data_IF_770908757823
#
_entry.id   IF_770908757823
#
_cell.length_a   1.000
_cell.length_b   1.000
_cell.length_c   1.000
_cell.angle_alpha   90.00
_cell.angle_beta   90.00
_cell.angle_gamma   90.00
#
_symmetry.space_group_name_H-M   'P 1'
#
loop_
_entity.id
_entity.type
_entity.pdbx_description
1 polymer ?
#
# COMPACT_ATOMS: atom_id res chain seq x y z
N UNK A 1 -0.57 -36.97 -17.23
CA UNK A 1 0.44 -37.82 -16.93
C UNK A 1 1.01 -37.12 -15.99
N UNK A 2 1.05 -37.56 -14.41
CA UNK A 2 1.56 -37.42 -13.43
C UNK A 2 2.90 -38.29 -13.12
N UNK A 3 3.92 -37.69 -14.20
CA UNK A 3 5.51 -38.50 -13.67
C UNK A 3 5.43 -38.46 -12.37
N UNK A 4 5.37 -39.90 -11.72
CA UNK A 4 5.87 -40.28 -10.60
C UNK A 4 7.81 -39.60 -10.04
N UNK A 5 7.82 -38.77 -9.71
CA UNK A 5 8.97 -38.12 -9.16
C UNK A 5 9.67 -38.90 -8.41
N UNK A 6 10.49 -39.72 -8.44
CA UNK A 6 11.63 -40.74 -7.91
C UNK A 6 11.13 -39.55 -6.26
N UNK A 7 10.65 -40.66 -5.49
CA UNK A 7 11.21 -40.19 -3.75
C UNK A 7 12.26 -40.31 -3.69
N UNK A 8 13.04 -39.42 -3.09
CA UNK A 8 14.57 -39.62 -3.38
C UNK A 8 14.97 -40.26 -1.95
N UNK A 9 15.83 -41.34 -2.19
CA UNK A 9 15.66 -42.58 -0.75
C UNK A 9 16.48 -41.83 0.51
N UNK A 10 16.16 -41.54 1.68
CA UNK A 10 16.45 -40.82 3.10
C UNK A 10 18.22 -40.97 3.25
N UNK A 11 18.64 -41.88 2.68
CA UNK A 11 19.99 -42.63 2.80
C UNK A 11 21.37 -41.15 1.98
N UNK A 12 20.74 -41.34 0.36
CA UNK A 12 21.27 -40.46 -0.65
C UNK A 12 21.36 -39.01 -0.21
N UNK A 13 19.42 -38.60 0.80
CA UNK A 13 20.51 -37.06 1.06
C UNK A 13 21.44 -36.59 2.58
N UNK A 14 21.82 -38.10 3.38
CA UNK A 14 22.72 -37.80 4.51
C UNK A 14 24.06 -37.94 3.74
N UNK A 15 24.37 -38.75 2.95
CA UNK A 15 25.08 -38.44 2.28
C UNK A 15 25.83 -36.99 1.34
N UNK A 16 25.09 -36.59 0.78
CA UNK A 16 24.92 -35.33 0.48
C UNK A 16 25.42 -34.58 1.30
N UNK A 17 25.00 -34.28 2.50
CA UNK A 17 25.18 -33.41 3.27
C UNK A 17 26.34 -33.25 3.88
N UNK A 18 26.81 -34.63 4.74
CA UNK A 18 27.86 -34.71 4.78
C UNK A 18 28.87 -34.51 4.17
N UNK A 19 29.11 -34.85 2.36
CA UNK A 19 30.10 -34.15 2.16
C UNK A 19 29.88 -33.12 1.94
N UNK A 20 28.66 -32.12 1.55
CA UNK A 20 28.25 -30.93 2.10
C UNK A 20 29.58 -29.95 3.07
N UNK A 21 29.22 -31.06 4.42
CA UNK A 21 30.08 -30.20 5.36
C UNK A 21 31.52 -30.28 5.16
N UNK A 22 32.07 -31.53 4.88
CA UNK A 22 33.56 -31.91 4.88
C UNK A 22 33.89 -30.99 3.68
N UNK A 23 33.67 -30.56 2.63
CA UNK A 23 33.60 -29.27 1.47
C UNK A 23 33.54 -28.34 1.65
N UNK A 24 32.91 -27.72 2.29
CA UNK A 24 32.46 -26.43 2.93
C UNK A 24 33.55 -25.82 3.97
N UNK A 25 34.38 -26.66 4.64
CA UNK A 25 35.44 -26.36 5.80
C UNK A 25 36.73 -27.10 4.47
N UNK A 26 36.91 -26.94 3.51
CA UNK A 26 37.92 -26.83 2.48
C UNK A 26 38.23 -25.23 2.40
N UNK A 27 39.52 -24.87 2.33
CA UNK A 27 40.32 -23.73 2.15
C UNK A 27 40.10 -23.14 0.66
N UNK A 28 39.66 -24.38 -0.40
CA UNK A 28 39.80 -24.36 -1.59
C UNK A 28 38.52 -23.64 -1.64
N UNK A 29 38.16 -21.98 -3.03
CA UNK A 29 36.85 -21.62 -2.85
C UNK A 29 36.52 -22.07 -3.76
N UNK A 30 36.84 -22.76 -5.03
CA UNK A 30 36.19 -23.41 -5.91
C UNK A 30 35.15 -24.85 -5.43
N UNK A 31 35.96 -25.85 -4.20
CA UNK A 31 35.44 -26.73 -3.55
C UNK A 31 34.49 -26.33 -2.96
N UNK A 32 34.29 -24.99 -2.22
CA UNK A 32 33.15 -24.46 -1.07
C UNK A 32 32.04 -24.61 -1.86
N UNK A 33 32.81 -23.40 -3.28
CA UNK A 33 31.22 -23.42 -4.42
C UNK A 33 30.32 -24.39 -5.02
N UNK A 34 31.52 -25.36 -5.02
CA UNK A 34 30.85 -26.71 -6.18
C UNK A 34 30.34 -27.41 -5.21
N UNK A 35 30.49 -27.49 -3.56
CA UNK A 35 29.58 -28.46 -2.66
C UNK A 35 28.45 -27.30 -1.91
N UNK A 36 27.95 -25.93 -2.24
CA UNK A 36 26.78 -25.48 -2.25
C UNK A 36 26.15 -25.84 -3.20
N UNK A 37 26.61 -25.44 -4.43
CA UNK A 37 25.46 -25.56 -5.86
C UNK A 37 24.97 -26.98 -5.91
N UNK A 38 25.74 -28.13 -5.47
CA UNK A 38 25.72 -29.48 -5.62
C UNK A 38 24.58 -29.90 -4.67
N UNK A 39 24.39 -29.11 -3.29
CA UNK A 39 23.61 -29.45 -2.44
C UNK A 39 22.36 -28.47 -2.74
N UNK A 40 22.32 -27.52 -3.39
CA UNK A 40 20.95 -26.74 -4.24
C UNK A 40 20.30 -27.24 -5.26
N UNK A 41 21.15 -27.53 -6.00
CA UNK A 41 20.51 -28.61 -6.98
C UNK A 41 20.33 -29.85 -6.95
N UNK A 42 20.84 -30.90 -6.04
CA UNK A 42 20.12 -32.25 -5.45
C UNK A 42 18.77 -31.99 -4.61
N UNK A 43 18.48 -30.66 -3.71
CA UNK A 43 17.62 -30.90 -2.78
C UNK A 43 16.40 -30.08 -3.51
N UNK A 44 15.59 -30.56 -4.92
CA UNK A 44 14.25 -29.74 -5.09
C UNK A 44 13.43 -29.64 -3.83
N UNK A 45 13.22 -30.93 -2.94
CA UNK A 45 11.88 -31.11 -2.18
C UNK A 45 12.88 -31.01 -0.95
N UNK A 46 12.27 -30.24 -0.02
CA UNK A 46 12.17 -29.77 1.05
C UNK A 46 13.00 -31.32 1.92
N UNK A 47 14.23 -31.12 2.67
CA UNK A 47 15.17 -32.19 2.99
C UNK A 47 13.69 -32.40 4.43
N UNK A 48 14.43 -32.94 5.24
CA UNK A 48 14.30 -33.69 6.32
C UNK A 48 14.99 -31.90 6.79
N UNK A 49 14.26 -31.82 8.29
CA UNK A 49 14.19 -30.12 8.78
C UNK A 49 15.81 -30.15 9.53
N UNK A 50 16.17 -31.45 9.66
CA UNK A 50 17.88 -31.18 10.21
C UNK A 50 18.97 -31.46 9.50
N UNK A 51 18.48 -31.86 7.97
CA UNK A 51 19.71 -31.31 7.10
C UNK A 51 19.61 -29.72 6.45
N UNK A 52 18.22 -29.53 6.38
CA UNK A 52 18.19 -28.15 5.66
C UNK A 52 19.07 -27.43 6.96
N UNK A 53 18.52 -27.71 8.76
CA UNK A 53 19.36 -26.76 9.42
C UNK A 53 21.09 -26.49 9.47
N UNK A 54 21.61 -28.31 8.80
CA UNK A 54 23.20 -28.34 9.01
C UNK A 54 23.53 -27.68 7.69
N UNK A 55 22.57 -27.40 6.49
CA UNK A 55 23.17 -26.72 5.85
C UNK A 55 22.95 -25.03 5.83
N UNK A 56 22.05 -24.56 6.61
CA UNK A 56 22.70 -23.18 7.41
C UNK A 56 23.17 -23.04 8.17
N UNK A 57 23.53 -24.14 9.13
CA UNK A 57 24.53 -23.88 10.15
C UNK A 57 26.46 -23.99 9.81
N UNK A 58 26.40 -24.90 8.64
CA UNK A 58 27.39 -24.66 7.65
C UNK A 58 27.85 -24.08 6.77
N UNK A 59 26.91 -23.26 6.07
CA UNK A 59 27.35 -22.38 4.97
C UNK A 59 28.28 -21.46 5.27
N UNK A 60 29.06 -21.18 4.59
CA UNK A 60 30.60 -20.60 4.46
C UNK A 60 30.56 -18.73 3.81
N UNK A 61 30.66 -18.37 5.25
CA UNK A 61 30.27 -16.49 5.21
C UNK A 61 30.62 -16.07 3.55
N UNK A 62 31.67 -16.69 3.17
CA UNK A 62 33.08 -15.53 2.05
C UNK A 62 31.47 -15.78 1.29
N UNK A 63 30.68 -17.39 0.57
CA UNK A 63 30.00 -17.13 -0.53
C UNK A 63 28.87 -16.56 -0.66
N UNK A 64 28.73 -15.71 0.39
CA UNK A 64 27.42 -14.94 0.71
C UNK A 64 26.93 -14.51 -0.15
N UNK A 65 27.38 -13.46 -1.24
CA UNK A 65 27.66 -12.44 -2.08
C UNK A 65 27.57 -13.41 -3.74
N UNK A 66 27.99 -14.33 -3.47
CA UNK A 66 28.03 -15.45 -4.79
C UNK A 66 26.56 -16.04 -5.11
N UNK A 67 26.32 -16.45 -3.83
CA UNK A 67 24.81 -17.47 -3.51
C UNK A 67 23.87 -16.55 -2.95
N UNK A 68 23.45 -15.22 -3.07
CA UNK A 68 22.36 -14.60 -2.46
C UNK A 68 21.41 -14.86 -2.54
N UNK A 69 20.90 -14.93 -3.74
CA UNK A 69 19.72 -15.58 -4.59
C UNK A 69 19.46 -17.06 -4.27
N UNK A 70 20.00 -18.06 -5.11
CA UNK A 70 19.77 -19.22 -4.89
C UNK A 70 19.36 -19.82 -3.22
N UNK A 71 20.81 -19.46 -2.48
CA UNK A 71 20.47 -20.07 -0.74
C UNK A 71 19.22 -19.30 -0.07
N UNK A 72 18.48 -17.63 -0.67
CA UNK A 72 17.70 -17.24 -0.08
C UNK A 72 16.71 -17.90 -0.44
N UNK A 73 16.44 -18.45 -1.62
CA UNK A 73 15.33 -19.51 -2.13
C UNK A 73 15.34 -20.48 -1.44
N UNK A 74 16.78 -21.30 -1.70
CA UNK A 74 16.68 -22.39 -0.99
C UNK A 74 16.37 -22.95 0.53
N UNK A 75 16.62 -21.62 1.19
CA UNK A 75 16.41 -21.83 2.82
C UNK A 75 14.72 -21.31 2.98
N UNK A 76 14.34 -20.46 2.49
CA UNK A 76 12.71 -20.20 2.50
C UNK A 76 11.71 -21.18 1.84
N UNK A 77 12.25 -21.93 0.85
CA UNK A 77 11.55 -23.03 0.70
C UNK A 77 10.26 -23.92 2.01
N UNK A 78 11.29 -23.53 3.16
CA UNK A 78 11.40 -24.70 4.08
C UNK A 78 10.35 -23.86 5.63
N UNK A 79 9.37 -23.34 5.28
CA UNK A 79 8.69 -22.92 6.43
C UNK A 79 9.24 -23.23 7.95
N UNK A 80 9.51 -23.98 8.53
CA UNK A 80 10.19 -24.17 9.74
C UNK A 80 11.59 -23.39 9.88
N UNK A 81 11.94 -23.28 9.24
CA UNK A 81 13.38 -22.23 8.89
C UNK A 81 13.27 -20.63 9.57
N UNK A 82 12.03 -20.37 8.89
CA UNK A 82 11.54 -18.55 9.31
C UNK A 82 12.10 -18.13 10.75
N UNK A 83 12.12 -18.75 11.87
CA UNK A 83 12.71 -18.02 13.01
C UNK A 83 13.89 -18.44 13.17
N UNK A 84 15.07 -19.48 12.29
CA UNK A 84 15.81 -19.72 12.59
C UNK A 84 16.93 -18.67 12.47
N UNK A 85 18.20 -18.01 14.12
CA UNK A 85 18.45 -17.22 13.85
C UNK A 85 19.86 -16.90 12.72
N UNK A 86 20.21 -17.72 12.06
CA UNK A 86 21.31 -17.59 11.02
C UNK A 86 20.42 -17.53 9.41
N UNK A 87 19.11 -18.35 9.68
CA UNK A 87 18.43 -17.94 8.26
C UNK A 87 17.83 -16.48 8.25
N UNK A 88 17.49 -15.58 9.33
CA UNK A 88 17.26 -14.80 9.66
C UNK A 88 18.91 -13.45 9.13
N UNK A 89 19.88 -13.65 9.16
CA UNK A 89 21.00 -13.14 8.86
C UNK A 89 21.12 -13.49 6.98
N UNK A 90 20.56 -14.26 6.48
CA UNK A 90 20.17 -14.51 5.03
C UNK A 90 19.53 -13.45 4.96
N UNK A 91 18.04 -12.79 5.37
CA UNK A 91 17.37 -12.24 5.48
C UNK A 91 18.37 -10.35 5.17
N UNK A 92 19.20 -10.63 5.91
CA UNK A 92 19.90 -8.76 6.15
C UNK A 92 20.94 -9.10 5.28
N UNK A 93 21.47 -9.88 4.53
CA UNK A 93 22.10 -9.80 3.37
C UNK A 93 21.66 -10.48 2.36
N UNK A 94 20.53 -10.60 1.94
CA UNK A 94 19.90 -10.62 0.70
C UNK A 94 19.19 -9.18 0.80
N UNK A 95 18.96 -8.49 1.53
CA UNK A 95 18.54 -6.65 1.77
C UNK A 95 19.66 -6.16 1.77
N UNK A 96 20.71 -6.28 1.58
CA UNK A 96 21.99 -5.22 1.42
C UNK A 96 22.62 -5.84 0.01
N UNK A 97 22.07 -7.17 -0.30
CA UNK A 97 22.89 -7.19 -2.12
C UNK A 97 21.61 -6.43 -3.02
N UNK A 98 20.39 -6.32 -2.68
CA UNK A 98 19.11 -5.88 -3.20
C UNK A 98 19.52 -4.28 -3.61
N UNK A 99 20.62 -3.52 -2.40
CA UNK A 99 20.90 -2.18 -2.46
C UNK A 99 22.48 -2.13 -3.46
N UNK A 100 22.92 -2.60 -3.79
CA UNK A 100 24.14 -2.49 -4.29
C UNK A 100 24.09 -2.80 -5.86
N UNK A 101 22.96 -3.05 -6.77
CA UNK A 101 22.57 -3.32 -7.55
C UNK A 101 23.52 -3.69 -8.75
N UNK A 102 24.06 -4.81 -8.60
CA UNK A 102 25.25 -5.71 -9.41
C UNK A 102 24.45 -6.37 -10.53
N UNK A 103 25.21 -6.74 -11.11
CA UNK A 103 24.17 -7.24 -12.26
C UNK A 103 24.28 -8.61 -12.84
N UNK A 104 24.39 -9.18 -11.45
CA UNK A 104 24.89 -10.88 -11.47
C UNK A 104 23.68 -11.55 -12.08
N UNK A 105 24.00 -12.55 -12.13
CA UNK A 105 22.78 -14.09 -12.99
C UNK A 105 21.90 -14.18 -11.46
N UNK A 106 20.45 -13.31 -11.54
CA UNK A 106 19.77 -13.47 -10.60
C UNK A 106 18.88 -14.49 -10.90
N UNK A 107 18.57 -14.94 -9.92
CA UNK A 107 17.14 -16.11 -9.83
C UNK A 107 16.24 -15.75 -10.35
N UNK A 108 14.93 -16.14 -11.09
CA UNK A 108 13.70 -15.59 -10.70
C UNK A 108 13.04 -15.10 -10.26
N UNK A 109 12.66 -13.91 -10.57
CA UNK A 109 11.84 -12.99 -9.33
C UNK A 109 10.33 -13.80 -9.11
N UNK A 110 9.96 -14.55 -10.00
CA UNK A 110 9.05 -15.56 -9.24
C UNK A 110 9.31 -16.40 -8.15
N UNK A 111 10.08 -17.55 -7.91
CA UNK A 111 10.86 -18.18 -6.91
C UNK A 111 11.15 -17.11 -5.81
N UNK A 112 11.85 -16.04 -6.14
CA UNK A 112 11.95 -14.99 -5.13
C UNK A 112 10.92 -14.84 -4.64
N UNK A 113 9.64 -14.26 -4.78
CA UNK A 113 8.68 -13.50 -4.63
C UNK A 113 7.69 -14.86 -3.62
N UNK A 114 8.07 -16.04 -3.94
CA UNK A 114 7.59 -16.87 -2.97
C UNK A 114 8.57 -17.69 -2.08
N UNK A 115 9.80 -17.67 -2.40
CA UNK A 115 10.81 -17.53 -0.87
C UNK A 115 10.19 -16.34 -0.14
N UNK A 116 10.30 -15.32 -0.45
CA UNK A 116 9.71 -13.92 0.46
C UNK A 116 8.45 -14.34 1.07
N UNK A 117 7.47 -14.55 0.56
CA UNK A 117 6.11 -14.96 1.52
C UNK A 117 5.97 -16.29 2.16
N UNK A 118 7.42 -17.00 1.89
CA UNK A 118 7.27 -18.14 3.39
C UNK A 118 8.18 -17.40 4.33
N UNK A 119 9.17 -16.49 3.69
CA UNK A 119 9.83 -15.98 4.91
C UNK A 119 9.12 -15.01 5.60
N UNK A 120 7.69 -14.40 5.26
CA UNK A 120 7.10 -12.80 5.87
C UNK A 120 6.29 -13.88 7.03
N UNK A 121 6.22 -15.00 7.17
CA UNK A 121 4.90 -15.37 7.76
C UNK A 121 5.66 -15.51 8.94
N UNK A 122 6.90 -15.22 9.50
CA UNK A 122 7.20 -14.83 10.53
C UNK A 122 7.41 -13.04 10.66
N UNK A 123 6.59 -12.60 11.45
CA UNK A 123 6.42 -11.26 11.54
C UNK A 123 7.66 -10.33 11.86
N UNK A 124 8.63 -10.50 12.69
CA UNK A 124 9.74 -10.10 12.57
C UNK A 124 10.71 -10.23 11.51
N UNK A 125 10.48 -10.87 10.38
CA UNK A 125 10.83 -10.28 9.16
C UNK A 125 10.55 -9.73 8.34
N UNK A 126 9.41 -9.74 8.27
CA UNK A 126 8.53 -8.40 7.86
C UNK A 126 9.01 -6.68 7.99
N UNK A 127 9.34 -7.04 9.28
CA UNK A 127 9.94 -5.41 9.71
C UNK A 127 11.64 -5.11 9.03
N UNK A 128 12.29 -6.25 8.90
CA UNK A 128 13.71 -6.41 8.46
C UNK A 128 13.43 -5.67 6.74
N UNK A 129 12.24 -6.68 5.80
CA UNK A 129 12.08 -5.87 5.03
C UNK A 129 12.27 -4.14 4.54
N UNK A 130 10.42 -4.39 5.93
CA UNK A 130 10.35 -2.84 5.85
C UNK A 130 11.67 -1.77 5.94
N UNK A 131 12.50 -1.77 7.23
CA UNK A 131 13.59 -1.17 7.69
C UNK A 131 14.60 -1.03 6.28
N UNK A 132 14.56 -2.06 5.51
CA UNK A 132 15.41 -1.70 4.38
C UNK A 132 14.85 -1.48 3.40
N UNK A 133 13.55 -1.15 3.16
CA UNK A 133 12.88 -0.51 1.69
C UNK A 133 13.09 -1.99 0.46
N UNK A 134 12.81 -3.24 1.36
CA UNK A 134 13.47 -4.40 0.57
C UNK A 134 12.15 -4.56 -0.66
N UNK A 135 11.03 -4.01 -0.65
CA UNK A 135 10.65 -4.32 -1.59
C UNK A 135 10.14 -3.29 -3.02
N UNK A 136 10.84 -2.05 -2.25
CA UNK A 136 11.19 -1.27 -3.56
C UNK A 136 11.98 -1.61 -4.13
N UNK A 137 13.48 -1.75 -3.32
CA UNK A 137 15.01 -2.22 -4.27
C UNK A 137 14.65 -3.98 -5.08
N UNK A 138 13.94 -4.47 -4.38
CA UNK A 138 13.54 -5.65 -5.54
C UNK A 138 12.81 -4.86 -6.51
N UNK A 139 11.51 -4.56 -6.58
CA UNK A 139 11.24 -3.89 -7.51
C UNK A 139 11.94 -3.18 -8.52
N UNK A 140 12.95 -2.37 -8.46
CA UNK A 140 13.86 -1.62 -9.09
C UNK A 140 15.05 -2.66 -9.90
N UNK A 141 15.33 -3.42 -9.26
CA UNK A 141 16.33 -4.55 -9.34
C UNK A 141 15.53 -5.32 -10.44
N UNK A 142 14.53 -5.44 -10.37
CA UNK A 142 13.55 -6.59 -11.38
C UNK A 142 12.86 -6.03 -12.14
N UNK A 143 13.00 -4.57 -12.65
CA UNK A 143 11.73 -3.56 -13.26
C UNK A 143 11.42 -4.14 -14.49
N UNK A 144 12.69 -4.73 -15.39
CA UNK A 144 12.56 -5.43 -17.01
C UNK A 144 11.54 -6.63 -16.73
N UNK A 145 11.67 -6.63 -15.82
CA UNK A 145 11.07 -8.58 -15.71
C UNK A 145 9.72 -8.37 -14.50
N UNK A 146 9.17 -7.22 -13.97
CA UNK A 146 8.42 -7.30 -13.09
C UNK A 146 6.80 -6.81 -14.04
N UNK A 147 6.91 -6.96 -14.98
CA UNK A 147 5.43 -6.63 -16.04
C UNK A 147 5.00 -7.89 -16.07
N UNK A 148 5.81 -9.17 -15.85
CA UNK A 148 4.81 -10.73 -15.58
C UNK A 148 5.01 -11.18 -14.39
N UNK A 149 6.06 -10.59 -13.13
CA UNK A 149 5.68 -10.80 -11.58
C UNK A 149 4.49 -10.11 -10.97
N UNK A 150 4.14 -9.22 -11.90
CA UNK A 150 3.46 -8.22 -11.44
C UNK A 150 2.11 -8.46 -10.44
N UNK A 151 1.28 -9.47 -10.74
CA UNK A 151 0.21 -10.22 -10.20
C UNK A 151 0.67 -10.51 -8.57
N UNK A 152 1.83 -11.63 -8.53
CA UNK A 152 1.97 -12.02 -7.51
C UNK A 152 3.09 -11.05 -6.56
N UNK A 153 3.55 -9.93 -7.18
CA UNK A 153 4.35 -9.10 -6.43
C UNK A 153 3.68 -8.09 -5.78
N UNK A 154 2.66 -7.24 -6.46
CA UNK A 154 1.62 -6.56 -5.51
C UNK A 154 1.00 -7.15 -4.10
N UNK A 155 0.43 -8.23 -4.06
CA UNK A 155 -0.42 -8.83 -2.96
C UNK A 155 1.08 -8.98 -2.16
N UNK A 156 1.64 -9.69 -2.93
CA UNK A 156 3.07 -9.67 -1.29
C UNK A 156 3.64 -8.50 -0.50
N UNK A 157 3.64 -7.40 -1.54
CA UNK A 157 3.82 -6.16 -1.62
C UNK A 157 2.90 -5.35 0.09
N UNK A 158 1.27 -5.45 -0.43
CA UNK A 158 0.31 -5.63 0.67
C UNK A 158 0.41 -6.42 1.91
N UNK A 159 1.02 -7.62 1.79
CA UNK A 159 0.80 -8.10 2.86
C UNK A 159 2.14 -7.72 4.03
N UNK A 160 3.49 -7.45 2.80
CA UNK A 160 4.57 -6.70 3.74
C UNK A 160 4.25 -5.60 4.55
N UNK A 161 4.01 -4.69 4.40
CA UNK A 161 3.39 -3.07 4.58
C UNK A 161 2.04 -3.12 5.45
N UNK A 162 1.24 -4.81 5.53
CA UNK A 162 0.12 -4.76 7.02
C UNK A 162 1.21 -5.69 8.04
N UNK A 163 1.56 -4.90 8.60
CA UNK A 163 1.63 -5.00 10.29
C UNK A 163 0.66 -5.05 11.36
N UNK A 164 0.81 -5.71 12.41
CA UNK A 164 -0.03 -5.50 13.73
C UNK A 164 0.83 -3.71 14.43
N UNK A 165 -0.71 -2.96 14.83
CA UNK A 165 -0.03 -2.35 15.35
C UNK A 165 1.05 -2.80 16.88
N UNK A 166 1.24 -3.69 17.35
CA UNK A 166 1.77 -4.00 18.42
C UNK A 166 3.34 -4.04 18.44
N UNK A 167 3.76 -4.02 16.59
CA UNK A 167 5.33 -3.99 16.70
C UNK A 167 5.68 -2.96 16.31
N UNK A 168 5.00 -1.68 16.24
CA UNK A 168 5.38 -0.66 16.13
C UNK A 168 6.33 0.24 16.79
N UNK A 169 6.76 -0.90 17.90
CA UNK A 169 8.21 -0.42 18.45
C UNK A 169 9.27 -0.68 17.57
N UNK A 170 9.11 -1.84 16.86
CA UNK A 170 10.11 -2.40 15.77
C UNK A 170 10.19 -2.00 14.70
N UNK A 171 9.67 -0.48 14.30
CA UNK A 171 10.19 -0.30 13.11
C UNK A 171 10.70 1.20 13.50
N UNK A 172 11.76 1.29 12.43
CA UNK A 172 13.29 2.03 13.11
C UNK A 172 12.33 3.68 11.97
N UNK A 173 12.04 4.54 13.10
CA UNK A 173 11.18 6.06 12.40
C UNK A 173 12.26 6.85 11.45
N UNK A 174 13.68 6.70 11.20
CA UNK A 174 14.40 7.05 10.53
C UNK A 174 14.78 6.25 9.14
N UNK A 175 14.72 5.34 9.19
CA UNK A 175 14.91 4.46 8.53
C UNK A 175 13.23 4.71 7.13
N UNK A 176 12.59 4.45 8.10
CA UNK A 176 11.20 4.53 7.36
C UNK A 176 11.05 6.11 7.01
N UNK A 177 11.40 7.18 7.11
CA UNK A 177 11.31 8.25 6.31
C UNK A 177 12.79 8.18 5.57
N UNK A 178 13.73 7.31 5.79
CA UNK A 178 14.50 7.78 4.24
C UNK A 178 14.07 6.85 3.23
N UNK A 179 13.49 5.29 3.64
CA UNK A 179 12.94 4.97 3.01
C UNK A 179 11.59 5.70 2.20
N UNK A 180 10.66 6.29 2.69
CA UNK A 180 9.58 7.27 2.02
C UNK A 180 10.31 8.26 0.63
N UNK A 181 11.78 8.85 1.63
CA UNK A 181 12.22 9.83 0.76
C UNK A 181 12.91 9.20 -0.55
N UNK A 182 13.63 7.96 -0.31
CA UNK A 182 14.28 7.12 -1.39
C UNK A 182 13.01 7.04 -2.54
N UNK A 183 11.78 6.55 -2.34
CA UNK A 183 10.86 6.19 -3.37
C UNK A 183 10.55 7.32 -3.90
N UNK A 184 10.19 8.53 -2.85
CA UNK A 184 9.52 9.68 -3.65
C UNK A 184 11.01 10.75 -4.43
N UNK A 185 12.34 10.10 -4.48
CA UNK A 185 13.21 10.77 -5.37
C UNK A 185 13.98 10.07 -5.88
N UNK A 186 13.88 9.12 -6.12
CA UNK A 186 14.15 8.05 -7.12
C UNK A 186 13.69 8.73 -8.65
N UNK A 187 14.72 8.81 -9.44
CA UNK A 187 14.89 9.15 -10.85
C UNK A 187 14.21 7.57 -12.10
N UNK A 188 12.74 7.03 -11.46
CA UNK A 188 12.39 6.42 -11.97
C UNK A 188 11.83 7.07 -13.81
N UNK A 189 12.01 5.73 -14.78
CA UNK A 189 11.59 6.13 -15.77
C UNK A 189 10.26 6.24 -16.02
N UNK A 190 9.36 7.17 -16.77
CA UNK A 190 8.18 7.61 -16.95
C UNK A 190 7.20 6.66 -16.63
N UNK A 191 7.60 5.23 -17.23
CA UNK A 191 6.74 3.71 -17.24
C UNK A 191 6.75 3.30 -15.67
N UNK A 192 8.11 3.48 -14.76
CA UNK A 192 8.27 2.96 -13.56
C UNK A 192 7.71 4.05 -12.76
N UNK A 193 6.97 5.45 -13.33
CA UNK A 193 6.93 6.08 -11.98
C UNK A 193 5.91 5.41 -11.62
N UNK A 194 4.91 5.24 -12.17
CA UNK A 194 3.70 4.75 -11.74
C UNK A 194 3.70 3.48 -10.59
N UNK A 195 4.60 2.90 -10.61
CA UNK A 195 4.59 2.02 -10.01
C UNK A 195 5.74 2.12 -8.81
N UNK A 196 6.91 3.08 -8.99
CA UNK A 196 7.15 3.76 -7.63
C UNK A 196 6.14 4.57 -6.87
N UNK A 197 5.19 5.72 -7.37
CA UNK A 197 4.14 6.01 -6.69
C UNK A 197 2.80 4.93 -6.01
N UNK A 198 2.80 3.87 -6.28
CA UNK A 198 1.89 2.32 -6.30
C UNK A 198 2.79 2.61 -4.80
N UNK A 199 4.00 1.48 -4.61
CA UNK A 199 4.88 1.68 -3.26
C UNK A 199 5.00 2.24 -2.87
N UNK A 200 4.94 3.91 -3.10
CA UNK A 200 4.48 4.82 -1.95
C UNK A 200 3.43 5.25 -1.36
N UNK A 201 2.31 4.67 -1.93
CA UNK A 201 1.08 5.10 -1.61
C UNK A 201 1.38 3.50 -0.62
N UNK A 202 0.84 2.25 -0.77
CA UNK A 202 1.18 1.08 0.05
C UNK A 202 2.08 1.57 1.44
N UNK A 203 3.56 2.10 1.31
CA UNK A 203 4.17 2.27 2.19
C UNK A 203 3.55 3.47 2.90
N UNK A 204 2.90 4.50 2.93
CA UNK A 204 2.00 5.52 3.12
C UNK A 204 0.74 5.29 3.85
N UNK A 205 0.16 4.20 3.32
CA UNK A 205 -0.97 3.69 4.09
C UNK A 205 -0.63 2.66 5.22
N UNK A 206 0.56 1.58 5.25
CA UNK A 206 1.18 1.76 6.68
C UNK A 206 1.48 2.43 7.34
N UNK A 207 2.12 3.57 7.08
CA UNK A 207 2.19 4.26 8.36
C UNK A 207 1.12 5.43 8.73
N UNK A 208 0.02 5.08 7.50
CA UNK A 208 -1.13 5.92 8.34
C UNK A 208 -1.88 5.17 9.19
N UNK A 209 -1.97 3.55 9.03
CA UNK A 209 -2.55 2.43 9.91
C UNK A 209 -1.36 2.64 10.96
N UNK A 210 -0.56 2.46 11.49
CA UNK A 210 0.11 2.88 12.67
C UNK A 210 0.40 4.22 13.42
N UNK A 211 -0.49 5.38 12.43
CA UNK A 211 -0.59 6.69 13.05
C UNK A 211 0.78 7.42 13.24
N UNK A 212 1.66 6.85 12.42
CA UNK A 212 3.45 7.57 12.59
C UNK A 212 3.52 8.96 11.74
N UNK A 213 2.79 9.07 10.89
CA UNK A 213 2.39 10.71 10.33
C UNK A 213 3.31 11.73 10.99
N UNK A 214 2.55 11.56 12.38
CA UNK A 214 3.32 13.02 12.95
C UNK A 214 4.61 12.45 13.53
N UNK A 215 5.63 10.98 13.56
CA UNK A 215 7.01 11.01 14.14
C UNK A 215 7.63 11.33 12.78
N UNK A 216 7.60 10.88 11.43
CA UNK A 216 8.27 10.92 10.46
C UNK A 216 7.90 12.63 9.69
N UNK A 217 8.75 12.96 9.12
CA UNK A 217 8.73 14.51 8.32
C UNK A 217 9.08 13.87 6.51
N UNK A 218 8.36 13.97 5.59
CA UNK A 218 8.77 14.07 4.56
C UNK A 218 8.07 15.19 3.63
N UNK A 219 8.89 15.56 2.57
CA UNK A 219 7.90 16.37 1.48
C UNK A 219 6.55 16.38 1.04
N UNK A 220 6.07 17.03 1.41
CA UNK A 220 4.51 16.83 1.18
C UNK A 220 3.82 17.36 0.01
N UNK A 221 4.52 18.25 -0.62
CA UNK A 221 4.85 19.24 -1.78
C UNK A 221 4.90 18.31 -2.77
N UNK A 222 6.15 17.31 -2.69
CA UNK A 222 6.54 16.56 -3.70
C UNK A 222 5.74 14.99 -3.51
N UNK A 223 5.37 14.84 -2.41
CA UNK A 223 4.12 13.57 -2.47
C UNK A 223 2.69 14.27 -2.87
N UNK A 224 2.15 15.44 -2.87
CA UNK A 224 1.47 16.13 -4.04
C UNK A 224 1.32 15.93 -4.82
N UNK A 225 2.74 16.23 -5.63
CA UNK A 225 2.87 16.31 -7.25
C UNK A 225 3.18 14.68 -7.37
N UNK A 226 3.08 13.82 -6.50
CA UNK A 226 3.61 12.51 -6.93
C UNK A 226 1.72 11.65 -7.12
N UNK A 227 1.01 12.05 -6.39
CA UNK A 227 -0.43 11.75 -5.78
C UNK A 227 -1.53 12.46 -7.24
N UNK A 228 -1.12 13.68 -7.66
CA UNK A 228 -1.51 14.23 -8.79
C UNK A 228 -1.58 13.39 -10.06
N UNK A 229 -0.40 12.86 -9.99
CA UNK A 229 0.28 12.35 -11.52
C UNK A 229 -0.78 10.68 -10.91
N UNK A 230 -0.83 10.29 -9.97
CA UNK A 230 -1.52 9.08 -9.95
C UNK A 230 -3.06 9.10 -10.14
N UNK A 231 -3.76 10.30 -9.77
CA UNK A 231 -4.75 10.58 -9.86
C UNK A 231 -4.98 10.55 -11.55
N UNK A 232 -4.52 11.68 -12.27
CA UNK A 232 -4.20 11.93 -13.43
C UNK A 232 -4.55 10.64 -14.37
N UNK A 233 -3.75 9.53 -13.96
CA UNK A 233 -3.62 8.42 -14.74
C UNK A 233 -4.88 7.37 -14.47
N UNK A 234 -4.92 7.48 -13.12
CA UNK A 234 -6.27 6.84 -12.95
C UNK A 234 -7.66 7.57 -13.51
N UNK A 235 -7.97 8.64 -13.54
CA UNK A 235 -9.03 9.39 -14.67
C UNK A 235 -8.90 9.02 -16.26
N UNK A 236 -7.74 8.71 -16.66
CA UNK A 236 -7.02 8.66 -17.95
C UNK A 236 -7.62 7.11 -18.06
N UNK A 237 -7.06 6.19 -17.72
CA UNK A 237 -7.23 4.37 -17.69
C UNK A 237 -8.29 3.92 -16.75
N UNK A 238 -8.48 4.32 -15.98
CA UNK A 238 -9.60 4.17 -14.50
C UNK A 238 -9.32 2.53 -14.09
N UNK A 239 -8.19 2.37 -13.86
CA UNK A 239 -7.16 1.63 -13.17
C UNK A 239 -6.52 1.55 -11.63
N UNK A 240 -7.07 0.82 -10.90
CA UNK A 240 -6.26 1.11 -9.57
C UNK A 240 -7.44 1.44 -8.97
N UNK A 241 -8.72 1.15 -8.63
CA UNK A 241 -9.69 2.42 -7.73
C UNK A 241 -8.98 2.12 -6.39
N UNK A 242 -8.62 1.37 -5.69
CA UNK A 242 -7.79 0.70 -4.72
C UNK A 242 -6.70 1.59 -4.32
N UNK A 243 -6.22 2.28 -4.61
CA UNK A 243 -5.06 3.52 -4.61
C UNK A 243 -5.23 4.75 -4.19
N UNK A 244 -6.69 5.01 -5.32
CA UNK A 244 -7.43 6.87 -5.02
C UNK A 244 -7.46 6.07 -3.44
N UNK A 245 -8.25 5.19 -2.55
CA UNK A 245 -8.50 4.93 -1.43
C UNK A 245 -7.88 4.91 -0.73
N UNK A 246 -6.38 4.71 -0.85
CA UNK A 246 -5.36 4.47 0.08
C UNK A 246 -4.61 6.31 0.21
N UNK A 247 -5.34 6.83 -1.14
CA UNK A 247 -4.35 8.33 -1.31
C UNK A 247 -5.83 9.06 -0.02
N UNK A 248 -6.84 8.52 -0.51
CA UNK A 248 -7.66 9.52 0.34
C UNK A 248 -7.47 9.26 1.79
N UNK A 249 -7.09 7.94 2.61
CA UNK A 249 -6.75 7.72 4.09
C UNK A 249 -5.51 8.52 4.43
N UNK A 250 -4.60 8.46 3.04
CA UNK A 250 -3.30 9.63 2.96
C UNK A 250 -3.57 10.76 3.51
N UNK A 251 -4.23 11.02 3.00
CA UNK A 251 -3.94 12.65 3.00
C UNK A 251 -4.90 12.78 3.99
N UNK A 252 -6.10 12.36 4.67
CA UNK A 252 -7.10 12.55 5.77
C UNK A 252 -5.35 12.43 6.81
N UNK A 253 -4.45 11.71 6.89
CA UNK A 253 -3.82 11.36 7.81
C UNK A 253 -2.61 12.86 7.66
N UNK A 254 -2.32 13.18 6.65
CA UNK A 254 -1.53 14.49 6.50
C UNK A 254 -2.21 16.48 6.92
N UNK A 255 -3.64 15.88 6.38
CA UNK A 255 -4.40 16.77 6.47
C UNK A 255 -4.69 17.83 8.02
N UNK A 256 -5.22 16.08 8.93
CA UNK A 256 -5.20 16.95 10.04
C UNK A 256 -4.40 16.06 11.05
N UNK A 257 -3.04 15.66 10.66
CA UNK A 257 -1.85 15.96 11.47
C UNK A 257 -1.60 16.95 12.02
N UNK A 258 -0.91 17.49 12.97
CA UNK A 258 -0.41 18.23 13.93
C UNK A 258 1.02 18.47 13.37
N UNK A 259 1.35 17.69 12.23
CA UNK A 259 3.18 17.97 11.73
C UNK A 259 3.08 18.73 10.61
N UNK A 260 2.10 18.55 9.56
CA UNK A 260 2.18 18.98 8.38
C UNK A 260 1.71 20.21 8.21
N UNK A 261 2.26 20.90 7.52
CA UNK A 261 1.60 22.78 7.38
C UNK A 261 1.26 22.20 5.88
N UNK A 262 0.61 21.78 5.79
CA UNK A 262 0.01 21.20 4.44
C UNK A 262 -1.12 22.41 3.86
N UNK A 263 -1.12 23.02 3.36
CA UNK A 263 -2.48 23.91 3.21
C UNK A 263 -2.72 24.38 1.56
N UNK A 264 -4.13 24.57 1.53
CA UNK A 264 -4.51 23.90 0.11
C UNK A 264 -4.93 25.74 -0.21
N UNK A 265 -3.84 26.19 -0.61
CA UNK A 265 -3.31 27.55 -0.66
C UNK A 265 -4.01 27.64 -2.80
N UNK A 266 -4.29 26.90 -3.22
CA UNK A 266 -4.28 26.76 -4.74
C UNK A 266 -5.68 25.89 -4.83
N UNK A 267 -6.48 26.42 -6.31
CA UNK A 267 -7.81 26.10 -6.53
C UNK A 267 -7.25 24.74 -7.09
N UNK A 268 -6.35 24.14 -7.60
CA UNK A 268 -5.48 23.38 -8.07
C UNK A 268 -5.72 22.26 -6.88
N UNK A 269 -5.13 22.17 -5.88
CA UNK A 269 -4.83 21.56 -4.52
C UNK A 269 -6.11 21.48 -4.61
N UNK A 270 -7.61 22.03 -4.06
CA UNK A 270 -8.30 21.87 -3.90
C UNK A 270 -9.23 20.80 -4.66
N UNK A 271 -9.15 21.19 -6.07
CA UNK A 271 -9.45 20.66 -6.72
C UNK A 271 -9.26 18.60 -7.09
N UNK A 272 -7.80 18.99 -7.36
CA UNK A 272 -7.17 17.26 -6.88
C UNK A 272 -7.96 16.48 -5.54
N UNK A 273 -7.86 17.39 -4.34
CA UNK A 273 -7.66 16.65 -3.07
C UNK A 273 -9.63 16.32 -2.60
N UNK A 274 -10.46 17.56 -3.42
CA UNK A 274 -11.56 17.01 -3.31
C UNK A 274 -11.81 15.93 -4.19
N UNK A 275 -11.49 15.48 -5.65
CA UNK A 275 -11.76 14.49 -6.54
C UNK A 275 -11.34 13.31 -5.28
N UNK A 276 -10.61 13.44 -5.20
CA UNK A 276 -9.68 12.00 -4.07
C UNK A 276 -10.98 11.90 -2.79
N UNK A 277 -11.10 12.41 -2.25
CA UNK A 277 -12.15 12.80 -1.44
C UNK A 277 -13.85 11.71 -1.98
N UNK A 278 -13.51 12.63 -2.97
CA UNK A 278 -15.64 12.42 -3.23
C UNK A 278 -15.38 10.81 -4.04
N UNK A 279 -14.51 10.35 -4.63
CA UNK A 279 -14.45 9.37 -5.42
C UNK A 279 -14.46 8.54 -4.11
N UNK A 280 -13.39 8.32 -2.85
CA UNK A 280 -13.33 6.98 -1.99
C UNK A 280 -15.28 7.58 -1.04
N UNK A 281 -15.17 8.65 -1.23
CA UNK A 281 -17.02 8.81 -0.51
C UNK A 281 -17.82 8.23 -1.11
N UNK A 282 -17.93 8.67 -2.47
CA UNK A 282 -19.05 7.81 -3.28
C UNK A 282 -18.92 6.10 -2.95
N UNK A 283 -17.67 6.02 -3.51
CA UNK A 283 -17.43 4.23 -3.03
C UNK A 283 -17.88 3.67 -1.33
N UNK A 284 -17.71 4.32 -0.48
CA UNK A 284 -18.29 4.30 0.77
C UNK A 284 -19.75 4.16 0.86
N UNK A 285 -20.13 5.28 0.52
CA UNK A 285 -22.04 5.34 0.23
C UNK A 285 -22.53 4.09 -0.52
N UNK A 286 -22.14 3.80 -1.73
CA UNK A 286 -22.16 2.56 -2.52
C UNK A 286 -22.14 1.49 -1.61
N UNK A 287 -21.30 1.26 -0.92
CA UNK A 287 -20.93 -0.39 0.36
C UNK A 287 -22.37 -0.03 0.98
N UNK A 288 -22.34 0.97 1.85
CA UNK A 288 -23.88 1.08 2.39
C UNK A 288 -25.04 0.85 2.09
N UNK A 289 -25.16 1.32 0.70
CA UNK A 289 -26.08 0.89 -0.23
C UNK A 289 -26.88 -0.67 -0.44
N UNK A 290 -25.10 -1.23 -0.53
CA UNK A 290 -25.39 -2.82 -1.10
C UNK A 290 -25.30 -3.67 0.46
N UNK A 291 -25.07 -2.96 1.49
CA UNK A 291 -25.04 -3.91 2.97
C UNK A 291 -23.90 -4.51 3.15
N UNK A 292 -23.01 -3.79 2.77
CA UNK A 292 -21.39 -4.40 2.80
C UNK A 292 -20.70 -3.56 3.86
N UNK A 293 -21.13 -2.67 4.75
CA UNK A 293 -20.57 -1.96 5.28
C UNK A 293 -21.76 -0.60 6.29
N UNK A 294 -20.88 -0.36 7.59
CA UNK A 294 -22.07 0.83 8.07
C UNK A 294 -21.17 2.02 7.42
N UNK A 295 -21.71 2.95 7.59
CA UNK A 295 -20.91 4.27 6.96
C UNK A 295 -20.93 5.11 8.40
N UNK A 296 -20.22 5.22 9.35
CA UNK A 296 -20.16 6.12 10.48
C UNK A 296 -19.49 7.78 10.12
N UNK A 297 -20.09 8.44 10.16
CA UNK A 297 -20.02 10.25 10.18
C UNK A 297 -19.38 10.13 11.31
N UNK A 298 -18.39 11.16 11.23
CA UNK A 298 -17.29 11.63 12.02
C UNK A 298 -16.92 12.73 11.65
N UNK A 299 -15.85 12.83 12.40
CA UNK A 299 -15.48 14.59 11.88
C UNK A 299 -14.58 14.74 10.93
N UNK A 300 -13.69 13.49 10.71
CA UNK A 300 -12.82 13.25 9.72
C UNK A 300 -13.26 13.60 8.35
N UNK A 301 -14.77 12.57 8.54
CA UNK A 301 -15.95 12.64 7.12
C UNK A 301 -16.77 14.35 7.02
N UNK A 302 -16.61 14.96 7.74
CA UNK A 302 -17.56 16.62 7.61
C UNK A 302 -16.37 16.95 6.74
N UNK A 303 -14.92 17.07 7.41
CA UNK A 303 -14.06 17.76 6.79
C UNK A 303 -13.75 17.38 5.65
N UNK A 304 -13.92 16.27 5.12
CA UNK A 304 -13.54 15.54 3.17
C UNK A 304 -14.45 16.66 2.95
N UNK A 305 -15.66 16.46 3.07
CA UNK A 305 -17.34 17.35 3.22
C UNK A 305 -16.79 18.57 2.63
N UNK A 306 -16.19 19.45 3.52
CA UNK A 306 -15.77 20.93 3.60
C UNK A 306 -14.68 20.92 2.44
N UNK A 307 -14.12 20.46 2.12
CA UNK A 307 -13.10 20.26 1.10
C UNK A 307 -13.84 20.28 -0.50
N UNK A 308 -14.58 19.45 -0.24
CA UNK A 308 -15.39 19.00 -1.72
C UNK A 308 -16.66 20.54 -1.88
N UNK A 309 -17.23 20.52 -0.66
CA UNK A 309 -18.24 21.51 -0.66
C UNK A 309 -17.17 23.32 -1.27
N UNK A 310 -16.21 23.35 -0.64
CA UNK A 310 -15.40 24.66 -0.99
C UNK A 310 -14.68 24.16 -2.99
N UNK A 311 -14.93 23.24 -2.98
CA UNK A 311 -14.78 22.82 -4.41
C UNK A 311 -15.90 23.32 -5.04
N UNK A 312 -17.37 23.27 -4.65
CA UNK A 312 -18.46 23.45 -5.51
C UNK A 312 -18.23 25.32 -5.30
N UNK A 313 -18.17 25.32 -4.36
CA UNK A 313 -18.29 27.22 -4.03
C UNK A 313 -16.77 27.90 -5.20
N UNK A 314 -16.00 27.61 -5.34
CA UNK A 314 -14.87 27.60 -6.25
C UNK A 314 -15.48 27.63 -8.12
N UNK A 315 -15.97 26.25 -8.11
CA UNK A 315 -16.99 25.56 -9.51
C UNK A 315 -17.02 26.82 -10.52
N UNK A 316 -17.58 27.81 -10.32
CA UNK A 316 -17.42 29.00 -11.23
C UNK A 316 -16.22 29.70 -12.28
N UNK A 317 -15.33 29.34 -11.22
CA UNK A 317 -14.15 29.97 -11.66
C UNK A 317 -12.90 29.02 -11.77
N UNK A 318 -13.00 28.15 -11.93
CA UNK A 318 -12.54 26.72 -12.43
C UNK A 318 -12.89 26.72 -14.08
N UNK A 319 -11.04 26.25 -14.51
CA UNK A 319 -10.90 25.84 -15.89
C UNK A 319 -12.06 24.94 -16.03
N UNK A 320 -13.11 24.62 -16.67
CA UNK A 320 -13.50 23.77 -16.92
C UNK A 320 -13.27 22.89 -17.90
N UNK A 321 -12.33 23.22 -19.26
CA UNK A 321 -11.77 22.80 -20.31
C UNK A 321 -10.61 21.83 -19.66
N UNK A 322 -9.73 22.30 -18.35
CA UNK A 322 -8.67 22.27 -18.02
C UNK A 322 -9.02 20.61 -17.50
N UNK A 323 -10.19 20.79 -16.70
CA UNK A 323 -10.96 20.06 -15.66
C UNK A 323 -12.41 18.66 -15.92
N UNK A 324 -12.19 18.50 -17.34
CA UNK A 324 -13.36 18.38 -17.83
C UNK A 324 -13.95 17.32 -16.62
N UNK A 325 -13.12 16.16 -16.57
CA UNK A 325 -13.31 15.03 -15.44
C UNK A 325 -14.30 15.58 -14.28
N UNK A 326 -14.13 16.62 -13.41
CA UNK A 326 -14.44 16.98 -12.30
C UNK A 326 -15.77 16.99 -12.17
N UNK A 327 -16.35 17.76 -13.43
CA UNK A 327 -18.07 17.30 -13.23
C UNK A 327 -18.57 16.16 -13.05
N UNK A 328 -17.79 14.99 -13.75
CA UNK A 328 -18.60 13.65 -13.43
C UNK A 328 -18.37 13.42 -11.75
N UNK A 329 -17.20 13.34 -11.48
CA UNK A 329 -16.45 12.95 -10.33
C UNK A 329 -17.54 13.47 -9.21
N UNK A 330 -17.60 14.81 -9.21
CA UNK A 330 -18.90 15.51 -8.20
C UNK A 330 -20.36 14.83 -8.66
N UNK A 331 -20.48 14.73 -9.65
CA UNK A 331 -22.40 14.28 -10.34
C UNK A 331 -22.08 12.91 -9.77
N UNK A 332 -21.12 11.76 -9.81
CA UNK A 332 -21.13 10.41 -9.21
C UNK A 332 -21.71 10.74 -7.54
N UNK A 333 -20.60 11.65 -7.02
CA UNK A 333 -21.05 11.62 -5.91
C UNK A 333 -21.88 12.31 -5.11
N UNK A 334 -22.96 13.18 -5.58
CA UNK A 334 -23.89 13.63 -5.58
C UNK A 334 -25.12 12.42 -5.64
N UNK A 335 -25.14 11.25 -7.10
CA UNK A 335 -26.02 10.49 -6.89
C UNK A 335 -25.89 9.63 -5.82
N UNK A 336 -24.31 9.06 -5.44
CA UNK A 336 -24.80 8.21 -4.23
C UNK A 336 -25.02 9.21 -2.61
N UNK A 337 -25.11 9.84 -2.53
CA UNK A 337 -25.85 10.94 -1.76
C UNK A 337 -27.66 11.14 -1.89
N UNK A 338 -28.15 11.00 -2.68
CA UNK A 338 -29.47 10.92 -3.51
C UNK A 338 -29.65 9.36 -2.94
N UNK A 339 -29.12 8.16 -3.87
CA UNK A 339 -29.31 7.08 -3.09
C UNK A 339 -29.78 6.76 -1.78
N UNK A 340 -28.44 7.28 -1.13
CA UNK A 340 -28.67 7.52 0.60
C UNK A 340 -29.57 8.25 1.29
N UNK A 341 -30.05 8.75 0.81
CA UNK A 341 -31.53 10.13 1.31
C UNK A 341 -32.53 8.92 1.12
N UNK A 342 -33.12 8.20 -0.13
CA UNK A 342 -33.88 7.36 0.11
C UNK A 342 -34.16 6.09 0.97
N UNK A 343 -33.28 5.79 1.18
CA UNK A 343 -33.08 4.47 2.27
C UNK A 343 -33.15 5.04 3.78
N UNK A 344 -33.77 6.13 3.82
CA UNK A 344 -33.93 6.59 5.22
C UNK A 344 -32.65 5.93 5.94
N UNK A 345 -31.59 6.38 5.92
CA UNK A 345 -30.32 6.06 6.74
C UNK A 345 -30.33 7.42 7.20
N UNK A 346 -30.85 8.47 6.67
CA UNK A 346 -30.12 9.84 7.07
C UNK A 346 -30.82 10.68 7.50
N UNK A 347 -32.26 10.07 7.97
CA UNK A 347 -32.76 10.50 9.44
C UNK A 347 -32.60 9.90 10.87
N UNK A 348 -31.81 9.00 10.75
CA UNK A 348 -30.85 8.22 12.29
C UNK A 348 -29.83 9.18 12.60
N UNK A 349 -28.87 10.42 11.66
CA UNK A 349 -28.27 11.09 11.52
C UNK A 349 -28.19 12.16 13.09
N UNK A 350 -27.63 12.42 13.91
CA UNK A 350 -27.10 13.67 14.47
C UNK A 350 -27.39 14.78 13.83
N UNK A 351 -28.11 15.55 14.15
CA UNK A 351 -28.36 17.24 13.23
C UNK A 351 -27.24 17.56 12.92
N UNK A 352 -26.08 17.96 13.77
CA UNK A 352 -24.65 18.61 13.15
C UNK A 352 -24.71 17.79 11.92
N UNK A 353 -24.44 16.47 11.80
CA UNK A 353 -23.94 15.86 10.71
C UNK A 353 -25.13 16.02 9.47
N UNK A 354 -26.27 15.95 9.59
CA UNK A 354 -27.80 16.35 8.45
C UNK A 354 -27.10 17.43 8.09
N UNK A 355 -26.68 18.38 8.48
CA UNK A 355 -26.90 19.62 8.41
C UNK A 355 -25.52 20.05 6.80
N UNK A 356 -24.34 19.57 7.73
CA UNK A 356 -23.44 19.46 6.65
C UNK A 356 -23.37 18.62 5.46
N UNK A 357 -24.35 17.64 5.36
CA UNK A 357 -24.55 16.81 4.36
C UNK A 357 -25.72 17.80 3.23
N UNK A 358 -26.31 18.58 4.05
CA UNK A 358 -27.29 19.16 3.38
C UNK A 358 -26.90 20.21 2.74
N UNK A 359 -25.70 21.22 3.20
CA UNK A 359 -25.29 22.44 2.92
C UNK A 359 -24.21 21.73 1.27
N UNK A 360 -23.73 20.65 1.92
CA UNK A 360 -23.27 19.98 0.70
C UNK A 360 -24.32 19.71 -0.61
N UNK A 361 -25.13 19.25 -0.08
CA UNK A 361 -26.00 18.46 -1.48
C UNK A 361 -26.71 19.82 -1.89
N UNK A 362 -27.20 20.40 -1.59
CA UNK A 362 -27.74 21.85 -1.74
C UNK A 362 -26.67 22.82 -2.25
N UNK A 363 -25.78 22.71 -2.26
CA UNK A 363 -24.60 23.34 -3.06
C UNK A 363 -24.31 22.39 -4.35
N UNK A 364 -24.04 21.11 -4.47
CA UNK A 364 -23.91 20.18 -5.57
C UNK A 364 -24.98 20.56 -7.07
N UNK A 365 -26.35 20.38 -6.10
CA UNK A 365 -27.36 20.33 -6.75
C UNK A 365 -27.12 21.61 -7.64
N UNK A 366 -27.15 22.85 -7.05
CA UNK A 366 -27.21 23.89 -8.02
C UNK A 366 -26.09 24.32 -8.21
N UNK A 367 -24.71 24.21 -7.88
CA UNK A 367 -23.26 24.25 -9.04
C UNK A 367 -23.41 23.76 -9.48
N UNK A 368 -24.09 22.16 -9.94
CA UNK A 368 -24.03 21.43 -11.10
C UNK A 368 -24.92 21.03 -11.92
N UNK A 369 -26.02 21.91 -11.23
CA UNK A 369 -27.70 22.42 -12.21
C UNK A 369 -28.33 20.53 -12.20
N UNK A 370 -27.96 20.15 -11.07
CA UNK A 370 -29.01 18.61 -11.06
C UNK A 370 -30.53 18.83 -10.36
N UNK A 371 -31.26 19.15 -11.22
CA UNK A 371 -32.79 18.76 -10.69
C UNK A 371 -32.66 18.26 -9.48
N UNK A 372 -33.62 18.64 -8.57
CA UNK A 372 -33.75 17.52 -7.15
C UNK A 372 -35.21 17.36 -7.67
N UNK A 373 -35.70 16.05 -7.15
CA UNK A 373 -37.07 14.99 -7.46
C UNK A 373 -37.63 15.95 -5.96
N UNK A 374 -39.37 15.85 -6.50
CA UNK A 374 -39.82 16.19 -5.05
C UNK A 374 -40.09 15.87 -4.07
N UNK A 375 -39.55 14.37 -3.74
CA UNK A 375 -39.13 14.09 -2.18
C UNK A 375 -38.16 14.49 -1.93
N UNK A 376 -37.03 15.00 -2.69
CA UNK A 376 -35.75 15.42 -2.19
C UNK A 376 -35.87 16.76 -1.48
N UNK A 377 -36.71 17.73 -2.49
CA UNK A 377 -37.38 19.15 -2.27
C UNK A 377 -38.06 18.96 -0.73
N UNK A 378 -38.66 17.91 -0.36
CA UNK A 378 -39.72 17.86 0.57
C UNK A 378 -38.43 17.75 2.10
N UNK A 379 -37.85 16.38 1.65
CA UNK A 379 -36.79 16.12 2.87
C UNK A 379 -35.75 17.10 3.29
N UNK A 380 -35.33 17.85 2.71
CA UNK A 380 -34.68 19.40 2.41
C UNK A 380 -35.19 20.44 2.85
N UNK A 381 -36.72 20.81 2.46
CA UNK A 381 -37.91 21.53 3.64
C UNK A 381 -38.06 21.33 4.77
N UNK A 382 -38.37 20.24 5.05
CA UNK A 382 -38.85 19.20 6.80
C UNK A 382 -37.42 19.51 7.58
N UNK A 383 -36.19 19.50 6.74
CA UNK A 383 -34.67 19.85 7.34
C UNK A 383 -34.67 21.15 7.78
N UNK A 384 -34.96 21.76 7.07
CA UNK A 384 -34.66 23.47 7.18
C UNK A 384 -36.11 24.01 7.94
N UNK A 385 -36.65 23.56 8.15
CA UNK A 385 -37.82 23.51 9.22
C UNK A 385 -37.38 23.14 10.54
N UNK A 386 -37.04 22.09 10.42
CA UNK A 386 -36.58 21.51 11.81
C UNK A 386 -34.75 22.30 12.15
N UNK A 387 -34.43 22.86 11.70
CA UNK A 387 -33.45 24.00 11.46
C UNK A 387 -33.95 25.18 12.58
N UNK A 388 -35.05 25.85 12.12
CA UNK A 388 -35.65 26.65 12.95
C UNK A 388 -35.88 26.44 14.02
N UNK A 389 -36.65 25.63 14.68
CA UNK A 389 -36.86 25.29 15.72
C UNK A 389 -35.66 24.55 17.04
N UNK A 390 -34.31 24.62 16.42
CA UNK A 390 -33.58 23.68 17.08
C UNK A 390 -32.67 24.97 17.66
N UNK A 391 -32.56 25.25 18.79
CA UNK A 391 -31.93 26.75 19.37
C UNK A 391 -30.08 26.71 19.18
N UNK A 392 -29.96 25.25 19.34
CA UNK A 392 -28.34 24.92 19.42
C UNK A 392 -27.72 25.62 18.14
N UNK A 393 -28.05 25.09 16.58
CA UNK A 393 -27.70 25.73 15.60
C UNK A 393 -27.54 27.03 15.53
N UNK A 394 -28.92 27.76 16.12
CA UNK A 394 -28.88 29.22 15.68
C UNK A 394 -28.26 30.19 15.69
N UNK A 395 -26.93 29.64 16.56
CA UNK A 395 -25.56 30.71 16.85
C UNK A 395 -24.67 30.23 15.49
N UNK A 396 -25.22 29.76 15.26
CA UNK A 396 -24.31 29.38 13.36
C UNK A 396 -24.57 30.17 12.61
N UNK A 397 -25.62 30.69 12.23
CA UNK A 397 -26.23 31.46 11.54
C UNK A 397 -26.30 32.73 11.05
N UNK A 398 -26.00 33.56 12.34
CA UNK A 398 -25.91 34.73 12.89
C UNK A 398 -24.24 34.83 12.93
#
# INVERSE_FOLDING_TARGET
>A
MIESKNIIEPIVTSRLINDYIRDVHSSDFAKQTEAVENVISNAYHPFFLEDDNLFIEHFPNELFEEFVSDVFVFIYRNKNLITHPRAIQFIEHFLRFMKTRDEFQIANPYTLIDAIFNCIQHEPNKILFINANGMFRFYYYFSTQMTTSAGMFWPLCSDIYHIDRELISSICRQKLLENVNEIMTNNCSPDEQEDCGKLLAVVCKMIHHLRLFNEIEFDVSQFYDITVSMFLRYIQGKQYLWLIVYLSQIWKGILYGSKYNFEIDKVDKLIYLSSIFAIDLSRKLRDVIDGCCEFKWNENAMRRIYIIYFTLVAYPIIDHNKYEWLKGVLENLHSWFQKNFEKKSFNILPMENKFHIVQYFTKSSSTLKIELSLREEVDLFDFLMALEINPSLRNIYY
#
